data_IF_400775429440
#
_entry.id   IF_400775429440
#
_cell.length_a   1.000
_cell.length_b   1.000
_cell.length_c   1.000
_cell.angle_alpha   90.00
_cell.angle_beta   90.00
_cell.angle_gamma   90.00
#
_symmetry.space_group_name_H-M   'P 1'
#
loop_
_entity.id
_entity.type
_entity.pdbx_description
1 polymer ?
#
# COMPACT_ATOMS: atom_id res chain seq x y z
N UNK A 1 14.64 -8.88 50.21
CA UNK A 1 13.96 -9.96 49.23
C UNK A 1 14.41 -9.82 48.06
N UNK A 2 15.54 -11.22 47.85
CA UNK A 2 16.68 -10.92 46.54
C UNK A 2 16.74 -12.45 45.96
N UNK A 3 15.68 -13.33 46.85
CA UNK A 3 15.63 -14.63 46.06
C UNK A 3 15.36 -15.33 44.45
N UNK A 4 14.87 -14.02 43.84
CA UNK A 4 14.95 -14.93 42.30
C UNK A 4 16.03 -14.29 41.23
N UNK A 5 16.02 -14.92 40.18
CA UNK A 5 16.67 -14.14 39.28
C UNK A 5 16.06 -14.04 38.09
N UNK A 6 15.70 -13.49 37.00
CA UNK A 6 15.47 -13.52 35.70
C UNK A 6 16.18 -13.59 34.53
N UNK A 7 15.66 -14.96 33.89
CA UNK A 7 16.48 -15.27 32.65
C UNK A 7 16.00 -15.07 31.51
N UNK A 8 16.50 -14.70 30.45
CA UNK A 8 16.15 -14.34 28.63
C UNK A 8 16.66 -15.95 28.01
N UNK A 9 15.51 -16.03 27.77
CA UNK A 9 15.86 -17.41 26.80
C UNK A 9 14.71 -17.97 25.82
N UNK A 10 15.09 -18.72 24.63
CA UNK A 10 14.37 -18.75 23.23
C UNK A 10 14.34 -17.55 23.05
N UNK A 11 14.79 -17.58 21.77
CA UNK A 11 14.74 -15.80 21.59
C UNK A 11 13.64 -16.34 19.85
N UNK A 12 12.62 -15.77 20.16
CA UNK A 12 12.21 -16.12 18.51
C UNK A 12 11.55 -14.24 17.97
N UNK A 13 12.70 -14.10 17.08
CA UNK A 13 13.08 -12.50 16.81
C UNK A 13 13.56 -11.89 17.69
N UNK A 14 11.73 -10.55 17.91
CA UNK A 14 12.16 -9.72 18.89
C UNK A 14 11.70 -10.09 20.03
N UNK A 15 11.05 -11.25 20.11
CA UNK A 15 9.88 -11.92 21.18
C UNK A 15 11.29 -12.45 22.39
N UNK A 16 11.02 -12.93 23.35
CA UNK A 16 12.42 -13.89 24.44
C UNK A 16 11.15 -14.33 25.46
N UNK A 17 10.98 -15.62 25.81
CA UNK A 17 10.84 -16.12 26.89
C UNK A 17 11.67 -15.63 28.30
N UNK A 18 10.85 -15.06 29.14
CA UNK A 18 11.27 -14.71 30.79
C UNK A 18 11.26 -15.95 31.68
N UNK A 19 12.10 -16.54 32.21
CA UNK A 19 11.95 -17.45 33.33
C UNK A 19 12.38 -16.94 34.62
N UNK A 20 11.52 -16.68 35.48
CA UNK A 20 12.04 -16.48 36.50
C UNK A 20 11.99 -17.59 38.19
N UNK A 21 13.42 -17.83 38.01
CA UNK A 21 13.79 -19.07 39.30
C UNK A 21 13.97 -17.94 40.71
N UNK A 22 13.70 -19.47 40.85
CA UNK A 22 14.52 -19.18 42.73
C UNK A 22 15.90 -19.31 42.71
N UNK A 23 16.76 -18.28 42.96
CA UNK A 23 18.02 -18.01 43.28
C UNK A 23 18.78 -19.11 43.85
N UNK A 24 18.34 -19.48 45.17
CA UNK A 24 18.52 -20.61 46.11
C UNK A 24 18.72 -22.19 45.51
N UNK A 25 17.20 -22.51 44.86
CA UNK A 25 17.39 -24.13 44.66
C UNK A 25 16.67 -23.69 43.04
N UNK A 26 17.52 -22.71 42.37
CA UNK A 26 17.25 -22.28 40.65
C UNK A 26 15.60 -23.28 40.29
N UNK A 27 14.83 -23.67 41.37
CA UNK A 27 12.83 -23.65 40.61
C UNK A 27 12.28 -22.82 40.12
N UNK A 28 11.94 -23.24 38.69
CA UNK A 28 11.17 -21.87 38.17
C UNK A 28 10.20 -21.65 38.76
N UNK A 29 9.80 -20.15 39.16
CA UNK A 29 8.87 -19.84 39.95
C UNK A 29 7.72 -18.73 38.62
N UNK A 30 8.26 -18.91 37.58
CA UNK A 30 7.12 -18.10 36.21
C UNK A 30 7.65 -17.94 35.13
N UNK A 31 7.08 -18.29 34.62
CA UNK A 31 7.51 -17.95 32.69
C UNK A 31 6.39 -17.25 31.98
N UNK A 32 7.20 -16.18 30.68
CA UNK A 32 6.23 -15.31 30.22
C UNK A 32 7.22 -14.81 29.38
N UNK A 33 6.34 -14.72 28.21
CA UNK A 33 6.97 -14.28 26.91
C UNK A 33 7.40 -12.52 26.94
N UNK A 34 8.23 -11.83 26.39
CA UNK A 34 8.51 -10.36 26.08
C UNK A 34 7.21 -9.64 25.32
N UNK A 35 6.42 -10.60 24.75
CA UNK A 35 5.53 -10.02 23.77
C UNK A 35 4.32 -10.76 23.58
N UNK A 36 3.34 -10.35 23.85
CA UNK A 36 2.16 -11.07 23.69
C UNK A 36 2.25 -11.60 21.98
N UNK A 37 1.42 -13.13 21.63
CA UNK A 37 1.39 -13.37 20.87
C UNK A 37 -0.21 -12.93 20.79
N UNK A 38 -0.18 -12.18 18.59
CA UNK A 38 -1.44 -12.03 18.07
C UNK A 38 -2.05 -13.11 17.00
N UNK A 39 -3.08 -13.24 16.28
CA UNK A 39 -3.67 -14.01 15.59
C UNK A 39 -4.69 -14.92 15.74
N UNK A 40 -5.21 -15.47 15.45
CA UNK A 40 -6.49 -16.70 15.51
C UNK A 40 -5.87 -17.80 15.95
N UNK A 41 -6.76 -17.95 17.30
CA UNK A 41 -5.94 -19.53 18.31
C UNK A 41 -6.22 -21.03 17.46
N UNK A 42 -6.51 -20.18 16.21
CA UNK A 42 -6.16 -21.72 15.19
C UNK A 42 -4.67 -22.07 14.72
N UNK A 43 -3.78 -20.87 14.51
CA UNK A 43 -2.86 -21.20 14.41
C UNK A 43 -2.08 -22.00 15.51
N UNK A 44 -1.19 -22.65 15.00
CA UNK A 44 -0.59 -23.71 15.86
C UNK A 44 0.81 -22.83 16.31
N UNK A 45 1.52 -22.33 15.80
CA UNK A 45 2.05 -20.72 16.17
C UNK A 45 2.54 -19.39 15.49
N UNK A 46 1.02 -18.98 16.58
CA UNK A 46 0.71 -17.62 16.13
C UNK A 46 2.00 -16.56 16.60
N UNK A 47 2.22 -15.71 15.72
CA UNK A 47 3.49 -14.35 15.88
C UNK A 47 3.35 -13.95 16.89
N UNK A 48 4.48 -13.32 17.33
CA UNK A 48 4.43 -12.04 18.81
C UNK A 48 4.30 -10.99 17.90
N UNK A 49 3.56 -10.17 18.41
CA UNK A 49 2.97 -8.51 18.20
C UNK A 49 4.30 -7.69 18.01
N UNK A 50 5.61 -7.85 18.40
CA UNK A 50 6.91 -7.24 18.47
C UNK A 50 7.21 -7.72 17.27
N UNK A 51 7.48 -8.60 16.80
CA UNK A 51 7.88 -9.10 15.53
C UNK A 51 7.18 -8.92 14.02
N UNK A 52 5.51 -8.54 14.39
CA UNK A 52 4.93 -7.63 13.73
C UNK A 52 5.10 -6.04 13.57
N UNK A 53 5.08 -5.41 14.60
CA UNK A 53 5.23 -4.31 15.06
C UNK A 53 6.58 -3.99 14.02
N UNK A 54 7.94 -4.22 14.24
CA UNK A 54 8.79 -4.20 13.89
C UNK A 54 8.50 -4.35 12.62
N UNK A 55 8.20 -5.39 11.72
CA UNK A 55 8.15 -5.31 9.98
C UNK A 55 7.56 -3.97 9.87
N UNK A 56 6.31 -3.87 10.16
CA UNK A 56 5.18 -2.89 9.92
C UNK A 56 6.35 -1.47 9.73
N UNK A 57 6.86 -1.24 11.37
CA UNK A 57 7.88 -0.10 10.96
C UNK A 57 8.57 0.59 9.74
N UNK A 58 9.89 -0.84 9.73
CA UNK A 58 11.03 -0.97 8.71
C UNK A 58 10.13 -0.77 7.20
N UNK A 59 8.44 -1.62 6.99
CA UNK A 59 8.21 -1.18 5.59
C UNK A 59 7.32 -0.17 5.51
N UNK A 60 6.83 0.49 6.62
CA UNK A 60 6.37 2.00 6.64
C UNK A 60 7.52 3.47 6.32
N UNK A 61 8.70 2.86 6.65
CA UNK A 61 9.87 3.63 6.23
C UNK A 61 10.65 3.53 4.86
N UNK A 62 9.31 2.57 4.09
CA UNK A 62 10.77 1.83 3.07
C UNK A 62 11.65 1.35 3.01
N UNK A 63 11.82 0.32 3.81
CA UNK A 63 12.86 -0.50 4.61
C UNK A 63 12.32 -2.17 4.33
N UNK A 64 13.30 -3.06 3.82
CA UNK A 64 13.32 -4.21 3.52
C UNK A 64 13.90 -4.98 4.80
N UNK A 65 13.86 -6.34 4.60
CA UNK A 65 14.61 -7.36 5.57
C UNK A 65 15.99 -6.73 5.21
N UNK A 66 16.98 -6.80 5.05
CA UNK A 66 18.45 -6.36 4.50
C UNK A 66 18.78 -5.52 5.78
N UNK A 67 17.94 -3.77 5.55
CA UNK A 67 17.94 -3.22 6.85
C UNK A 67 17.17 -3.08 7.99
N UNK A 68 16.48 -4.08 8.16
CA UNK A 68 16.27 -4.26 8.81
C UNK A 68 17.36 -5.37 10.24
N UNK A 69 17.97 -6.25 9.13
CA UNK A 69 18.90 -7.21 9.43
C UNK A 69 20.55 -6.41 9.87
N UNK A 70 20.57 -5.27 9.12
CA UNK A 70 21.58 -4.64 9.29
C UNK A 70 21.58 -3.57 10.57
N UNK A 71 20.31 -3.04 10.74
CA UNK A 71 20.17 -2.60 12.21
C UNK A 71 20.43 -3.47 13.57
N UNK A 72 19.49 -4.78 12.94
CA UNK A 72 20.29 -5.74 14.32
C UNK A 72 21.25 -6.14 14.60
N UNK A 73 22.21 -6.13 13.63
CA UNK A 73 23.78 -6.06 13.72
C UNK A 73 24.09 -5.70 14.23
N UNK A 74 23.52 -4.27 13.89
CA UNK A 74 24.38 -2.81 14.72
C UNK A 74 24.34 -2.58 16.31
N UNK A 75 22.96 -3.20 16.87
CA UNK A 75 22.16 -3.12 17.74
C UNK A 75 22.80 -4.30 18.50
N UNK A 76 23.43 -5.41 18.56
CA UNK A 76 24.09 -6.29 19.03
C UNK A 76 22.56 -6.81 19.18
N UNK A 77 21.30 -7.45 18.46
CA UNK A 77 19.95 -7.51 18.77
C UNK A 77 19.91 -9.01 17.87
N UNK A 78 19.04 -9.84 18.07
CA UNK A 78 18.45 -10.75 17.27
C UNK A 78 17.24 -10.71 16.90
N UNK A 79 17.45 -10.53 15.49
CA UNK A 79 16.35 -9.85 13.94
C UNK A 79 15.40 -11.41 13.53
N UNK A 80 14.48 -10.99 12.63
CA UNK A 80 13.73 -12.28 11.89
C UNK A 80 14.69 -12.71 10.94
N UNK A 81 14.56 -13.82 10.65
CA UNK A 81 14.91 -14.44 9.38
C UNK A 81 14.13 -13.88 8.41
N UNK A 82 14.88 -13.57 7.07
CA UNK A 82 13.66 -13.28 5.54
C UNK A 82 12.40 -13.82 5.39
N UNK A 83 12.42 -15.41 5.29
CA UNK A 83 10.90 -16.40 5.27
C UNK A 83 10.06 -15.32 6.65
N UNK A 84 10.65 -15.70 7.53
CA UNK A 84 9.95 -14.63 8.94
C UNK A 84 9.33 -13.29 8.42
N UNK A 85 10.19 -12.58 8.28
CA UNK A 85 9.39 -10.99 8.05
C UNK A 85 8.92 -10.89 6.69
N UNK A 86 9.25 -11.95 5.78
CA UNK A 86 7.90 -11.86 4.49
C UNK A 86 6.83 -12.19 4.95
N UNK A 87 6.66 -13.15 5.57
CA UNK A 87 5.59 -13.82 6.25
C UNK A 87 4.85 -12.85 6.94
N UNK A 88 4.88 -12.31 7.53
CA UNK A 88 4.81 -10.75 8.43
C UNK A 88 4.01 -9.76 7.23
N UNK A 89 5.16 -9.57 6.16
CA UNK A 89 5.03 -8.79 5.38
C UNK A 89 3.78 -9.00 3.98
N UNK A 90 3.42 -9.78 4.13
CA UNK A 90 2.33 -10.46 3.44
C UNK A 90 0.67 -10.46 4.20
N UNK A 91 0.88 -10.97 5.53
CA UNK A 91 0.00 -10.85 6.73
C UNK A 91 -0.96 -8.75 6.89
N UNK A 92 0.84 -8.22 6.82
CA UNK A 92 0.49 -6.74 6.84
C UNK A 92 -0.23 -6.29 5.67
N UNK A 93 0.44 -6.86 4.76
CA UNK A 93 -0.57 -6.25 3.13
C UNK A 93 -1.79 -6.59 2.34
N UNK A 94 -2.51 -7.94 3.20
CA UNK A 94 -3.69 -8.27 3.95
C UNK A 94 -4.57 -7.23 3.99
N UNK A 95 -3.92 -6.93 5.33
CA UNK A 95 -5.20 -6.14 6.30
C UNK A 95 -4.69 -5.19 6.32
N UNK A 96 -3.53 -3.72 5.98
CA UNK A 96 -3.58 -2.88 5.05
C UNK A 96 -4.64 -2.71 3.97
N UNK A 97 -4.72 -3.75 3.09
CA UNK A 97 -6.07 -3.61 2.03
C UNK A 97 -7.52 -3.29 2.59
N UNK A 98 -7.67 -4.28 3.80
CA UNK A 98 -9.28 -3.90 4.53
C UNK A 98 -8.94 -2.57 5.37
N UNK A 99 -7.95 -2.09 6.07
CA UNK A 99 -7.84 -1.10 6.62
C UNK A 99 -7.93 -0.03 5.26
N UNK A 100 -7.19 0.20 4.30
CA UNK A 100 -7.53 1.04 3.42
C UNK A 100 -8.61 1.21 2.44
N UNK A 101 -9.36 -0.01 2.57
CA UNK A 101 -10.78 0.24 1.70
C UNK A 101 -12.00 1.30 3.23
N UNK A 102 -11.41 0.51 4.09
CA UNK A 102 -11.97 1.25 5.23
C UNK A 102 -11.96 3.12 5.07
N UNK A 103 -10.47 3.45 5.52
CA UNK A 103 -10.85 4.45 5.74
C UNK A 103 -11.02 5.56 4.27
N UNK A 104 -10.98 4.69 2.91
CA UNK A 104 -11.65 5.50 2.08
C UNK A 104 -13.11 5.60 1.83
N UNK A 105 -13.27 4.47 2.18
CA UNK A 105 -15.11 4.53 2.59
C UNK A 105 -15.30 5.71 3.46
N UNK A 106 -14.66 5.69 5.03
CA UNK A 106 -15.05 7.20 5.97
C UNK A 106 -14.84 8.31 5.21
N UNK A 107 -14.14 8.19 4.38
CA UNK A 107 -13.44 9.72 3.71
C UNK A 107 -14.89 9.85 2.66
N UNK A 108 -15.28 9.19 1.65
CA UNK A 108 -16.24 9.49 1.23
C UNK A 108 -17.97 9.93 1.88
N UNK A 109 -17.73 9.36 2.75
CA UNK A 109 -19.27 9.83 3.65
C UNK A 109 -18.60 11.18 4.43
N UNK A 110 -17.41 11.41 5.04
CA UNK A 110 -17.21 12.69 5.06
C UNK A 110 -17.47 13.76 4.10
N UNK A 111 -16.71 13.28 3.43
CA UNK A 111 -16.70 14.38 2.16
C UNK A 111 -17.97 14.61 1.58
N UNK A 112 -18.77 13.61 1.21
CA UNK A 112 -20.31 14.15 0.67
C UNK A 112 -20.84 14.51 2.05
N UNK A 113 -20.85 14.16 3.33
CA UNK A 113 -21.85 15.30 3.96
C UNK A 113 -21.13 16.90 4.10
N UNK A 114 -20.44 16.72 3.89
CA UNK A 114 -19.54 18.27 4.10
C UNK A 114 -20.05 18.80 2.44
N UNK A 115 -20.33 18.49 1.40
CA UNK A 115 -20.53 18.59 0.47
C UNK A 115 -22.57 19.23 0.49
N UNK A 116 -23.05 18.49 0.78
CA UNK A 116 -24.43 18.47 1.97
C UNK A 116 -24.82 19.58 2.57
N UNK A 117 -23.75 19.67 3.82
CA UNK A 117 -23.95 20.89 4.26
C UNK A 117 -23.62 22.62 3.71
N UNK A 118 -22.96 22.10 2.74
CA UNK A 118 -22.96 23.70 1.59
C UNK A 118 -24.15 23.62 0.80
N UNK A 119 -24.60 22.47 0.07
CA UNK A 119 -26.01 22.66 -0.64
C UNK A 119 -26.74 21.64 -0.59
N UNK A 120 -27.72 22.15 0.49
CA UNK A 120 -28.63 21.92 1.09
C UNK A 120 -30.07 20.97 -0.17
N UNK A 121 -29.78 21.02 -1.19
CA UNK A 121 -30.66 20.12 -2.32
C UNK A 121 -29.83 19.12 -2.78
N UNK A 122 -28.29 18.60 -2.44
CA UNK A 122 -27.96 17.38 -3.05
C UNK A 122 -28.57 16.44 -1.77
N UNK A 123 -29.05 15.18 -2.37
CA UNK A 123 -29.53 13.57 -1.33
C UNK A 123 -28.33 13.07 -1.28
N UNK A 124 -28.81 12.18 -0.86
CA UNK A 124 -27.74 10.97 -0.66
C UNK A 124 -27.62 9.58 -1.42
N UNK A 125 -28.55 9.87 -2.57
CA UNK A 125 -27.77 8.96 -3.57
C UNK A 125 -27.65 9.93 -4.63
N UNK A 126 -27.06 11.23 -4.77
CA UNK A 126 -26.98 11.90 -6.23
C UNK A 126 -25.27 11.96 -6.39
N UNK A 127 -25.48 11.84 -7.65
CA UNK A 127 -23.35 12.11 -8.24
C UNK A 127 -23.47 13.31 -7.98
N UNK A 128 -22.80 13.58 -6.73
CA UNK A 128 -22.36 15.03 -6.61
C UNK A 128 -20.95 15.36 -7.22
N UNK A 129 -21.06 16.84 -8.45
CA UNK A 129 -19.88 17.54 -8.77
C UNK A 129 -19.12 18.47 -7.63
N UNK A 130 -18.12 17.90 -7.69
CA UNK A 130 -16.52 18.17 -6.82
C UNK A 130 -15.54 18.86 -7.20
N UNK A 131 -14.73 19.67 -6.29
CA UNK A 131 -13.22 19.85 -7.20
C UNK A 131 -12.10 19.12 -6.17
N UNK A 132 -11.34 19.14 -6.79
CA UNK A 132 -10.28 18.21 -6.27
C UNK A 132 -9.04 18.68 -6.37
N UNK A 133 -8.31 18.16 -6.35
CA UNK A 133 -6.50 18.29 -6.38
C UNK A 133 -6.17 17.03 -6.69
N UNK A 134 -5.66 16.95 -7.50
CA UNK A 134 -4.35 15.46 -8.31
C UNK A 134 -3.51 15.99 -8.52
N UNK A 135 -2.31 15.22 -7.57
CA UNK A 135 -0.84 15.19 -7.69
C UNK A 135 -0.58 13.95 -8.05
N UNK A 136 1.03 13.91 -8.39
CA UNK A 136 1.39 12.71 -8.80
C UNK A 136 3.02 12.91 -8.08
N UNK A 137 3.44 11.58 -7.42
CA UNK A 137 4.52 11.05 -6.77
C UNK A 137 5.17 10.46 -7.62
N UNK A 138 6.62 10.13 -7.24
CA UNK A 138 7.19 9.17 -7.77
C UNK A 138 8.80 8.80 -6.80
N UNK A 139 8.56 7.72 -6.95
CA UNK A 139 9.51 6.65 -6.42
C UNK A 139 10.92 7.48 -6.07
N UNK A 140 11.36 7.77 -7.18
CA UNK A 140 12.85 8.63 -8.30
C UNK A 140 11.94 9.45 -8.84
N UNK A 141 12.96 11.08 -8.59
CA UNK A 141 12.63 11.94 -9.68
C UNK A 141 13.59 11.74 -10.60
N UNK A 142 13.22 12.43 -11.84
CA UNK A 142 13.85 12.37 -12.73
C UNK A 142 12.85 11.15 -14.02
N UNK A 143 12.88 11.01 -14.78
CA UNK A 143 11.76 10.03 -15.78
C UNK A 143 12.25 8.86 -15.77
N UNK A 144 13.34 7.87 -14.75
CA UNK A 144 13.28 7.03 -14.78
C UNK A 144 12.60 5.89 -13.86
N UNK A 145 11.38 6.28 -12.93
CA UNK A 145 11.14 6.38 -11.93
C UNK A 145 10.18 4.28 -12.19
N UNK A 146 10.43 3.48 -11.80
CA UNK A 146 9.90 2.47 -11.74
C UNK A 146 8.61 2.18 -11.08
N UNK A 147 8.48 2.92 -10.39
CA UNK A 147 6.77 3.34 -9.23
C UNK A 147 6.51 4.91 -9.82
N UNK A 148 5.04 5.00 -9.81
CA UNK A 148 4.25 6.53 -9.46
C UNK A 148 2.89 6.19 -8.90
N UNK A 149 2.34 6.98 -8.15
CA UNK A 149 1.64 7.09 -6.73
C UNK A 149 0.76 8.27 -8.10
N UNK A 150 -0.90 8.10 -8.25
CA UNK A 150 -1.94 9.31 -8.39
C UNK A 150 -2.69 9.50 -7.59
N UNK A 151 -2.95 10.60 -6.82
CA UNK A 151 -3.88 10.70 -5.40
C UNK A 151 -4.39 11.88 -6.02
N UNK A 152 -6.03 11.95 -5.78
CA UNK A 152 -7.06 12.58 -5.40
C UNK A 152 -7.55 13.19 -4.15
N UNK A 153 -7.64 14.19 -4.13
CA UNK A 153 -8.43 14.95 -2.83
C UNK A 153 -9.16 16.31 -2.81
N UNK A 154 -9.99 15.59 -2.37
CA UNK A 154 -11.52 16.76 -2.38
C UNK A 154 -10.58 18.14 -1.57
N UNK A 155 -11.58 19.24 -2.34
CA UNK A 155 -10.51 20.69 -2.39
C UNK A 155 -11.40 21.60 -0.78
N UNK A 156 -12.71 21.05 -0.56
CA UNK A 156 -13.47 21.58 0.46
C UNK A 156 -12.82 20.99 1.91
N UNK A 157 -12.53 19.39 1.80
CA UNK A 157 -12.52 19.16 3.33
C UNK A 157 -11.01 18.44 3.12
N UNK A 158 -9.52 18.25 2.70
CA UNK A 158 -8.85 18.12 2.43
C UNK A 158 -8.43 16.30 2.43
N UNK A 159 -9.85 15.97 2.41
CA UNK A 159 -9.67 14.55 2.54
C UNK A 159 -9.48 13.38 1.26
N UNK A 160 -8.42 12.57 1.24
CA UNK A 160 -7.82 11.15 -0.08
C UNK A 160 -9.28 11.19 -0.26
N UNK A 161 -9.83 10.87 -1.59
CA UNK A 161 -10.88 10.47 -2.37
C UNK A 161 -10.39 9.44 -2.86
N UNK A 162 -9.30 8.76 -3.67
CA UNK A 162 -8.92 7.70 -4.02
C UNK A 162 -7.30 7.90 -4.39
N UNK A 163 -6.26 6.47 -4.86
CA UNK A 163 -5.36 7.03 -5.24
C UNK A 163 -4.84 5.27 -6.18
N UNK A 164 -4.02 5.94 -6.76
CA UNK A 164 -3.70 4.68 -8.33
C UNK A 164 -2.27 4.26 -7.76
N UNK A 165 -2.01 3.13 -8.17
CA UNK A 165 -0.51 3.05 -7.82
C UNK A 165 -0.27 2.45 -9.53
N UNK A 166 0.98 3.04 -10.12
CA UNK A 166 1.76 2.73 -11.16
C UNK A 166 2.51 2.23 -11.20
N UNK A 167 3.12 0.59 -11.74
CA UNK A 167 4.52 -0.10 -11.63
C UNK A 167 4.48 -0.31 -13.06
N UNK A 168 5.93 -0.26 -13.25
CA UNK A 168 6.58 -0.58 -14.56
C UNK A 168 7.29 -2.21 -14.38
N UNK A 169 7.81 -2.11 -13.30
CA UNK A 169 8.17 -3.30 -12.35
C UNK A 169 7.69 -4.48 -11.41
N UNK A 170 7.90 -5.67 -12.24
CA UNK A 170 7.67 -7.19 -11.90
C UNK A 170 9.30 -7.71 -11.14
N UNK A 171 9.29 -8.13 -10.03
CA UNK A 171 10.51 -9.15 -9.56
C UNK A 171 10.45 -10.25 -10.55
N UNK A 172 9.62 -10.67 -10.96
CA UNK A 172 9.41 -12.17 -11.46
C UNK A 172 9.70 -11.76 -13.05
N UNK A 173 9.25 -11.12 -13.57
CA UNK A 173 9.68 -10.13 -14.80
C UNK A 173 11.44 -10.15 -14.94
N UNK A 174 11.65 -9.14 -14.03
CA UNK A 174 13.19 -9.12 -14.04
C UNK A 174 13.94 -10.52 -13.92
N UNK A 175 13.56 -11.08 -13.16
CA UNK A 175 14.53 -12.55 -12.75
C UNK A 175 14.17 -13.38 -14.37
N UNK A 176 13.14 -13.67 -14.64
CA UNK A 176 12.91 -14.37 -15.79
C UNK A 176 13.53 -13.30 -17.35
N UNK A 177 13.64 -12.02 -17.74
CA UNK A 177 14.41 -10.82 -18.36
C UNK A 177 15.91 -11.53 -18.35
N UNK A 178 16.56 -12.08 -17.49
CA UNK A 178 17.78 -12.53 -17.18
C UNK A 178 18.30 -13.73 -17.32
N UNK A 179 17.33 -14.63 -17.68
CA UNK A 179 17.46 -16.19 -17.73
C UNK A 179 17.03 -16.47 -19.23
N UNK A 180 15.87 -15.69 -19.92
CA UNK A 180 15.51 -16.17 -21.02
C UNK A 180 15.64 -14.56 -22.43
N UNK A 181 15.74 -14.64 -23.17
CA UNK A 181 16.07 -14.11 -24.62
C UNK A 181 14.68 -13.30 -24.48
N UNK A 182 14.33 -12.24 -23.95
CA UNK A 182 12.94 -11.05 -24.29
C UNK A 182 12.46 -10.93 -25.53
N UNK A 183 13.46 -10.86 -26.81
CA UNK A 183 12.78 -11.28 -28.29
C UNK A 183 12.03 -12.71 -28.72
N UNK A 184 12.33 -13.66 -27.71
CA UNK A 184 12.27 -15.07 -27.95
C UNK A 184 10.64 -15.52 -28.03
N UNK A 185 9.67 -16.32 -28.79
CA UNK A 185 8.42 -16.66 -28.45
C UNK A 185 8.20 -17.44 -26.74
N UNK A 186 9.28 -17.97 -26.58
CA UNK A 186 8.97 -18.79 -25.18
C UNK A 186 8.71 -17.74 -24.45
N UNK A 187 9.74 -17.00 -24.37
CA UNK A 187 9.69 -15.48 -23.30
C UNK A 187 7.94 -14.69 -23.62
N UNK A 188 7.84 -14.55 -24.78
CA UNK A 188 6.57 -13.58 -24.89
C UNK A 188 5.14 -14.97 -24.29
N UNK A 189 5.51 -16.07 -24.59
CA UNK A 189 4.61 -17.25 -24.31
C UNK A 189 4.15 -17.01 -22.48
N UNK A 190 5.52 -17.16 -21.65
CA UNK A 190 5.27 -17.02 -20.19
C UNK A 190 5.40 -15.56 -20.10
N UNK A 191 5.22 -14.57 -20.50
CA UNK A 191 5.02 -13.50 -19.94
C UNK A 191 3.58 -12.95 -19.83
N UNK A 192 3.18 -13.66 -21.24
CA UNK A 192 1.42 -13.30 -21.10
C UNK A 192 0.50 -14.02 -20.03
N UNK A 193 0.98 -15.63 -20.01
CA UNK A 193 0.74 -16.54 -19.23
C UNK A 193 0.64 -16.00 -17.43
N UNK A 194 1.97 -15.18 -17.72
CA UNK A 194 2.26 -14.59 -15.81
C UNK A 194 1.04 -13.44 -15.83
N UNK A 195 1.22 -12.30 -16.81
CA UNK A 195 -0.08 -11.85 -16.58
C UNK A 195 -1.49 -12.24 -17.05
N UNK A 196 -1.88 -13.08 -17.09
CA UNK A 196 -3.52 -13.88 -17.34
C UNK A 196 -3.45 -14.74 -15.73
N UNK A 197 -2.40 -14.91 -15.28
CA UNK A 197 -2.29 -15.63 -13.78
C UNK A 197 -2.63 -14.16 -12.80
N UNK A 198 -2.64 -13.05 -13.45
CA UNK A 198 -2.46 -11.74 -12.01
C UNK A 198 -1.29 -11.40 -11.39
N UNK A 199 -0.49 -11.81 -11.14
CA UNK A 199 0.52 -12.38 -10.66
C UNK A 199 1.42 -11.02 -11.02
N UNK A 200 1.19 -10.73 -12.12
CA UNK A 200 2.21 -9.65 -12.87
C UNK A 200 1.70 -8.74 -12.11
N UNK A 201 3.15 -7.58 -11.02
CA UNK A 201 2.89 -6.08 -10.58
C UNK A 201 2.99 -5.05 -11.90
N UNK A 202 3.79 -5.36 -12.81
CA UNK A 202 3.69 -4.59 -13.79
C UNK A 202 2.11 -4.19 -14.33
N UNK A 203 1.97 -3.41 -13.86
CA UNK A 203 0.30 -2.58 -14.40
C UNK A 203 0.38 -1.78 -15.89
N UNK A 204 2.08 -1.07 -16.02
CA UNK A 204 1.87 -0.02 -16.86
C UNK A 204 2.77 0.04 -17.71
N UNK A 205 3.04 0.33 -19.31
CA UNK A 205 4.46 0.55 -20.03
C UNK A 205 4.01 1.61 -20.58
N UNK A 206 5.10 2.19 -20.68
CA UNK A 206 5.38 3.87 -21.07
C UNK A 206 6.49 4.58 -20.11
N UNK A 207 6.82 5.70 -20.83
CA UNK A 207 7.49 6.67 -20.03
C UNK A 207 6.70 7.65 -18.60
N UNK A 208 7.35 7.85 -17.87
CA UNK A 208 6.89 8.34 -16.24
C UNK A 208 6.13 9.68 -16.12
N UNK A 209 6.23 10.37 -17.06
CA UNK A 209 5.43 11.39 -17.28
C UNK A 209 3.92 11.15 -18.24
N UNK A 210 3.82 10.05 -18.60
CA UNK A 210 2.46 9.18 -19.12
C UNK A 210 1.89 8.28 -17.89
N UNK A 211 3.00 7.98 -17.01
CA UNK A 211 2.01 7.33 -16.12
C UNK A 211 1.15 8.37 -14.97
N UNK A 212 1.23 8.96 -15.35
CA UNK A 212 0.26 10.20 -14.53
C UNK A 212 -0.73 10.84 -14.92
N UNK A 213 -0.66 10.80 -16.43
CA UNK A 213 -1.69 10.86 -17.03
C UNK A 213 -2.63 9.51 -17.21
N UNK A 214 -2.06 8.24 -16.97
CA UNK A 214 -2.77 7.73 -16.64
C UNK A 214 -3.33 6.97 -15.65
N UNK A 215 -2.33 7.11 -14.65
CA UNK A 215 -3.39 7.10 -13.09
C UNK A 215 -4.58 8.33 -13.08
N UNK A 216 -4.40 9.35 -13.17
CA UNK A 216 -5.21 10.23 -13.62
C UNK A 216 -6.59 10.11 -14.51
N UNK A 217 -6.32 9.20 -15.79
CA UNK A 217 -7.44 8.85 -16.11
C UNK A 217 -8.54 7.36 -15.54
N UNK A 218 -7.53 6.48 -14.96
CA UNK A 218 -8.08 5.15 -14.20
C UNK A 218 -8.93 6.31 -12.97
N UNK A 219 -7.94 7.08 -12.00
CA UNK A 219 -9.09 7.68 -10.80
C UNK A 219 -10.52 8.51 -11.62
N UNK A 220 -10.27 8.87 -12.53
CA UNK A 220 -11.28 9.96 -13.17
C UNK A 220 -12.47 8.71 -13.92
N UNK A 221 -12.01 7.56 -14.44
CA UNK A 221 -12.94 6.91 -14.76
C UNK A 221 -13.86 6.21 -14.01
N UNK A 222 -13.56 5.77 -12.89
CA UNK A 222 -13.88 4.68 -11.56
C UNK A 222 -14.37 5.86 -10.80
N UNK A 223 -14.78 7.15 -10.66
CA UNK A 223 -15.34 8.21 -9.17
C UNK A 223 -16.45 8.08 -8.96
N UNK A 224 -17.45 7.83 -9.97
CA UNK A 224 -18.65 7.54 -9.96
C UNK A 224 -18.94 6.17 -9.15
N UNK A 225 -18.78 5.11 -10.12
CA UNK A 225 -19.03 4.20 -9.56
C UNK A 225 -18.06 3.57 -8.27
N UNK A 226 -17.25 4.05 -7.81
CA UNK A 226 -16.47 4.40 -6.42
C UNK A 226 -16.80 4.96 -5.06
N UNK A 227 -17.51 6.44 -5.62
CA UNK A 227 -17.88 7.45 -4.57
C UNK A 227 -18.74 7.98 -4.66
N UNK A 228 -19.54 7.42 -5.92
CA UNK A 228 -20.82 8.64 -6.19
C UNK A 228 -20.35 9.92 -6.47
N UNK A 229 -18.94 10.65 -6.66
CA UNK A 229 -18.54 11.98 -7.05
C UNK A 229 -18.35 11.87 -8.38
N UNK A 230 -18.34 12.82 -9.25
CA UNK A 230 -17.75 13.49 -10.19
C UNK A 230 -16.70 14.31 -10.16
N UNK A 231 -15.73 14.47 -10.63
CA UNK A 231 -14.53 15.40 -10.32
C UNK A 231 -14.88 16.09 -11.34
N UNK A 232 -15.38 17.51 -11.35
CA UNK A 232 -15.50 18.63 -12.42
C UNK A 232 -14.42 19.76 -12.64
N UNK A 233 -13.94 20.13 -11.25
CA UNK A 233 -12.83 20.96 -11.34
C UNK A 233 -11.70 20.50 -10.52
N UNK A 234 -10.79 20.90 -11.17
CA UNK A 234 -8.97 20.22 -11.17
C UNK A 234 -8.62 21.54 -10.61
N UNK A 235 -8.18 21.30 -9.14
CA UNK A 235 -6.43 22.18 -8.83
C UNK A 235 -5.29 22.01 -9.08
N UNK A 236 -4.30 22.01 -9.65
CA UNK A 236 -3.03 21.42 -10.31
C UNK A 236 -1.92 22.21 -8.85
N UNK A 237 -0.61 21.76 -8.73
CA UNK A 237 0.14 22.30 -7.96
C UNK A 237 0.84 23.49 -9.34
N UNK A 238 1.27 24.96 -8.79
CA UNK A 238 1.10 26.23 -9.01
C UNK A 238 2.33 26.66 -9.82
N UNK A 239 3.07 25.03 -10.80
CA UNK A 239 4.03 25.82 -11.99
C UNK A 239 3.15 25.76 -13.47
N UNK A 240 1.55 24.86 -13.36
CA UNK A 240 1.27 25.73 -14.56
C UNK A 240 0.06 26.20 -14.19
N UNK A 241 0.06 27.50 -14.56
CA UNK A 241 -1.03 28.76 -14.85
C UNK A 241 -1.96 27.41 -15.72
N UNK A 242 -2.55 26.71 -15.40
CA UNK A 242 -3.50 25.77 -16.04
C UNK A 242 -4.37 25.64 -15.17
N UNK A 243 -5.61 26.36 -14.66
CA UNK A 243 -6.78 25.59 -14.64
C UNK A 243 -7.16 24.59 -15.40
N UNK A 244 -7.12 23.75 -15.72
CA UNK A 244 -6.97 22.37 -17.01
C UNK A 244 -8.82 22.64 -16.71
N UNK A 245 -8.79 24.23 -17.69
CA UNK A 245 -10.77 23.80 -17.57
C UNK A 245 -11.40 22.19 -18.56
N UNK A 246 -12.55 22.23 -17.87
CA UNK A 246 -13.09 20.66 -18.29
C UNK A 246 -13.33 20.70 -19.92
N UNK A 247 -12.61 21.19 -20.53
CA UNK A 247 -12.51 21.50 -21.72
C UNK A 247 -11.69 20.36 -22.75
N UNK A 248 -10.05 20.41 -21.57
CA UNK A 248 -9.35 19.21 -22.12
C UNK A 248 -9.69 17.97 -21.86
N UNK A 249 -10.11 17.99 -20.33
CA UNK A 249 -10.67 16.86 -19.96
C UNK A 249 -11.41 16.10 -20.62
N UNK A 250 -12.76 17.07 -21.16
CA UNK A 250 -13.55 16.93 -21.70
C UNK A 250 -13.84 15.92 -22.90
N UNK A 251 -12.38 16.34 -23.44
CA UNK A 251 -11.66 15.64 -24.90
C UNK A 251 -11.30 14.41 -24.24
N UNK A 252 -10.97 13.96 -23.35
CA UNK A 252 -10.31 12.86 -22.52
C UNK A 252 -11.74 11.48 -22.41
N UNK A 253 -12.56 12.43 -21.73
CA UNK A 253 -13.60 11.69 -21.45
C UNK A 253 -14.66 11.70 -22.98
N UNK A 254 -14.72 12.47 -23.74
CA UNK A 254 -15.16 11.77 -24.92
C UNK A 254 -14.50 11.05 -25.67
N UNK A 255 -13.50 10.64 -25.33
CA UNK A 255 -12.68 9.69 -26.24
C UNK A 255 -13.39 8.39 -25.69
N UNK A 256 -13.11 8.45 -24.50
CA UNK A 256 -13.52 7.13 -23.62
C UNK A 256 -15.50 6.75 -23.76
N UNK A 257 -16.11 7.31 -24.02
CA UNK A 257 -17.29 7.44 -23.86
C UNK A 257 -17.80 6.99 -25.43
N UNK A 258 -16.52 7.11 -26.42
CA UNK A 258 -16.98 7.04 -27.68
C UNK A 258 -16.70 5.19 -27.82
N UNK A 259 -15.29 4.43 -27.01
CA UNK A 259 -15.26 3.53 -26.70
C UNK A 259 -16.34 2.13 -25.88
N UNK A 260 -17.26 3.17 -25.49
CA UNK A 260 -17.91 1.94 -24.70
C UNK A 260 -19.95 2.32 -25.39
N UNK A 261 -19.58 2.60 -27.05
CA UNK A 261 -20.52 2.24 -27.93
C UNK A 261 -20.38 1.34 -29.07
N UNK A 262 -18.87 1.08 -29.02
CA UNK A 262 -18.86 -0.25 -29.75
C UNK A 262 -18.34 -1.19 -29.84
N UNK A 263 -19.19 -2.06 -28.17
CA UNK A 263 -19.24 -3.22 -27.78
C UNK A 263 -20.68 -3.69 -27.86
#
# INVERSE_FOLDING_TARGET
MDSAKAELTEPSGFAFKVIVKCYNCNTVLNEMYTSPKVGNTESTRPPFDVNRRMVNAFVTMGKGHSTMEQHCMAMGMAGLSSPSFNSHLIKLTEENKLVRQHVLRNAHSAVRRAHMEVDSFISDSDVINIGVSYDGTWMKRGHTSKYGLGLVIDILTGLVLDFEIMSKYCSTCEKTEKKMDVASDEYKQWYQSHKDAGVCEKNFDGSSNAMEMKAAEILWTRSIRLCNMRYTTLLSDGDAKHTITFSSFKFMVKALTLEKKNV
#
